data_IF_944809959038
#
_entry.id   IF_944809959038
#
_cell.length_a   1.000
_cell.length_b   1.000
_cell.length_c   1.000
_cell.angle_alpha   90.00
_cell.angle_beta   90.00
_cell.angle_gamma   90.00
#
_symmetry.space_group_name_H-M   'P 1'
#
loop_
_entity.id
_entity.type
_entity.pdbx_description
1 polymer ?
#
# COMPACT_ATOMS: atom_id res chain seq x y z
N UNK A 1 26.54 38.01 -40.50
CA UNK A 1 24.79 38.65 -39.54
C UNK A 1 23.46 38.18 -40.17
N UNK A 2 22.85 37.53 -39.55
CA UNK A 2 22.17 37.52 -38.20
C UNK A 2 21.70 35.92 -37.59
N UNK A 3 22.40 35.56 -36.76
CA UNK A 3 21.85 34.46 -35.39
C UNK A 3 20.22 34.71 -35.32
N UNK A 4 19.71 33.35 -35.61
CA UNK A 4 17.86 33.13 -35.53
C UNK A 4 17.94 32.19 -34.73
N UNK A 5 17.94 32.54 -33.03
CA UNK A 5 17.61 31.92 -31.79
C UNK A 5 16.34 30.86 -31.96
N UNK A 6 16.36 29.53 -31.85
CA UNK A 6 15.21 29.10 -31.38
C UNK A 6 15.08 28.60 -29.91
N UNK A 7 14.77 29.77 -29.40
CA UNK A 7 14.34 29.42 -28.03
C UNK A 7 13.14 29.05 -27.95
N UNK A 8 12.58 27.72 -27.77
CA UNK A 8 11.48 27.07 -26.88
C UNK A 8 11.44 26.81 -25.76
N UNK A 9 11.00 27.99 -24.90
CA UNK A 9 10.33 27.63 -23.26
C UNK A 9 9.87 26.75 -23.53
N UNK A 10 9.70 25.52 -22.35
CA UNK A 10 8.96 24.83 -22.26
C UNK A 10 8.07 25.28 -20.90
N UNK A 11 6.74 25.52 -20.97
CA UNK A 11 6.19 26.59 -19.74
C UNK A 11 6.33 25.47 -19.51
N UNK A 12 6.65 25.01 -17.46
CA UNK A 12 6.17 24.99 -16.50
C UNK A 12 4.82 24.51 -16.28
N UNK A 13 4.31 23.63 -15.98
CA UNK A 13 2.68 23.51 -15.85
C UNK A 13 2.86 23.19 -14.68
N UNK A 14 2.45 24.49 -13.63
CA UNK A 14 1.99 24.53 -12.43
C UNK A 14 0.75 23.04 -12.20
N UNK A 15 0.87 22.65 -11.74
CA UNK A 15 -0.46 21.40 -11.13
C UNK A 15 -0.41 22.22 -9.48
N UNK A 16 -0.94 22.83 -9.61
CA UNK A 16 -1.74 23.42 -8.62
C UNK A 16 -3.19 22.18 -8.44
N UNK A 17 -2.19 21.19 -7.17
CA UNK A 17 -3.04 20.14 -6.65
C UNK A 17 -3.26 20.84 -5.00
N UNK A 18 -4.03 21.24 -4.60
CA UNK A 18 -4.14 22.08 -3.52
C UNK A 18 -4.74 20.28 -3.10
N UNK A 19 -3.93 19.77 -2.19
CA UNK A 19 -4.75 19.09 -1.30
C UNK A 19 -3.95 19.53 0.76
N UNK A 20 -5.02 20.06 1.22
CA UNK A 20 -4.91 20.62 2.28
C UNK A 20 -4.98 19.88 3.02
N UNK A 21 -3.67 19.51 4.14
CA UNK A 21 -4.04 18.40 4.89
C UNK A 21 -4.64 19.20 6.23
N UNK A 22 -5.62 18.09 5.69
CA UNK A 22 -6.90 17.95 6.82
C UNK A 22 -7.09 16.76 7.75
N UNK A 23 -7.30 17.04 8.52
CA UNK A 23 -6.86 15.70 9.66
C UNK A 23 -7.80 14.32 9.46
N UNK A 24 -6.76 13.13 9.68
CA UNK A 24 -7.39 11.98 8.80
C UNK A 24 -8.70 12.00 9.10
N UNK A 25 -9.58 11.19 8.31
CA UNK A 25 -10.35 10.68 7.94
C UNK A 25 -9.90 8.90 7.48
N UNK A 26 -8.85 8.64 8.81
CA UNK A 26 -8.62 7.14 8.49
C UNK A 26 -9.25 6.43 7.65
N UNK A 27 -9.33 6.08 6.66
CA UNK A 27 -10.20 5.45 5.85
C UNK A 27 -9.93 3.89 6.67
N UNK A 28 -11.63 3.41 6.65
CA UNK A 28 -11.71 2.08 7.53
C UNK A 28 -11.14 0.83 6.30
N UNK A 29 -11.75 0.02 7.06
CA UNK A 29 -11.72 -1.45 5.76
C UNK A 29 -12.72 -1.15 5.13
N UNK A 30 -13.89 -0.95 5.51
CA UNK A 30 -15.65 -0.69 4.35
C UNK A 30 -15.04 0.28 3.49
N UNK A 31 -14.07 1.08 3.93
CA UNK A 31 -13.96 2.33 2.64
C UNK A 31 -12.55 2.02 1.60
N UNK A 32 -11.82 0.73 1.57
CA UNK A 32 -10.43 0.61 1.07
C UNK A 32 -11.15 -0.15 -0.22
N UNK A 33 -10.75 0.71 -1.50
CA UNK A 33 -10.51 0.22 -2.73
C UNK A 33 -9.57 -1.11 -3.10
N UNK A 34 -10.59 -1.96 -3.14
CA UNK A 34 -9.73 -3.54 -3.07
C UNK A 34 -9.24 -3.82 -4.25
N UNK A 35 -9.01 -2.96 -5.06
CA UNK A 35 -8.37 -3.39 -6.35
C UNK A 35 -6.97 -2.30 -6.32
N UNK A 36 -7.03 -1.25 -5.69
CA UNK A 36 -5.92 -0.87 -5.65
C UNK A 36 -5.01 -1.40 -4.71
N UNK A 37 -6.09 -1.83 -3.38
CA UNK A 37 -4.82 -2.79 -1.78
C UNK A 37 -4.48 -3.90 -2.61
N UNK A 38 -5.09 -4.98 -3.77
CA UNK A 38 -4.80 -5.76 -4.66
C UNK A 38 -3.02 -5.68 -5.34
N UNK A 39 -3.14 -4.47 -6.07
CA UNK A 39 -2.07 -4.16 -6.63
C UNK A 39 -1.15 -3.71 -6.12
N UNK A 40 -1.43 -3.14 -4.92
CA UNK A 40 -0.31 -2.61 -4.17
C UNK A 40 0.58 -3.33 -3.33
N UNK A 41 -0.76 -4.82 -3.01
CA UNK A 41 0.01 -5.75 -2.35
C UNK A 41 0.87 -6.47 -2.69
N UNK A 42 0.34 -6.85 -4.16
CA UNK A 42 1.24 -7.66 -5.36
C UNK A 42 2.14 -6.97 -5.57
N UNK A 43 2.30 -5.56 -5.78
CA UNK A 43 3.77 -5.18 -6.07
C UNK A 43 4.54 -5.17 -4.82
N UNK A 44 4.44 -4.61 -3.29
CA UNK A 44 5.06 -4.82 -2.57
C UNK A 44 5.05 -6.71 -2.06
N UNK A 45 4.65 -7.66 -2.16
CA UNK A 45 5.31 -8.43 -2.38
C UNK A 45 6.48 -9.29 -2.77
N UNK A 46 6.01 -8.51 -4.56
CA UNK A 46 7.32 -8.66 -5.51
C UNK A 46 8.39 -8.25 -4.96
N UNK A 47 8.33 -6.65 -4.64
CA UNK A 47 9.70 -5.87 -4.78
C UNK A 47 9.94 -6.41 -3.40
N UNK A 48 9.91 -7.22 -2.34
CA UNK A 48 10.28 -7.73 -1.23
C UNK A 48 11.33 -8.30 -1.37
N UNK A 49 12.41 -8.21 -0.67
CA UNK A 49 13.53 -9.34 -0.78
C UNK A 49 13.46 -10.43 -1.04
N UNK A 50 12.29 -11.31 -0.41
CA UNK A 50 11.51 -12.43 -0.67
C UNK A 50 11.37 -13.13 -1.67
N UNK A 51 10.55 -12.06 -2.88
CA UNK A 51 10.44 -12.33 -4.08
C UNK A 51 10.82 -11.80 -5.14
N UNK A 52 11.90 -10.87 -5.08
CA UNK A 52 12.36 -9.99 -6.33
C UNK A 52 13.19 -10.57 -7.09
N UNK A 53 13.52 -11.78 -7.08
CA UNK A 53 14.10 -12.44 -7.94
C UNK A 53 13.78 -14.18 -8.34
N UNK A 54 12.33 -15.04 -7.73
CA UNK A 54 11.92 -15.86 -7.53
C UNK A 54 11.14 -15.73 -8.68
N UNK A 55 10.47 -15.20 -9.76
CA UNK A 55 9.95 -15.13 -10.95
C UNK A 55 8.57 -15.28 -10.98
N UNK A 56 7.94 -14.98 -9.59
CA UNK A 56 6.18 -15.07 -9.27
C UNK A 56 6.09 -13.77 -10.19
N UNK A 57 4.76 -13.91 -10.20
CA UNK A 57 3.74 -12.73 -11.17
C UNK A 57 2.73 -12.20 -9.72
N UNK A 58 2.10 -10.93 -10.16
CA UNK A 58 1.00 -10.85 -9.47
C UNK A 58 -0.24 -11.57 -8.84
N UNK A 59 -0.36 -12.26 -10.17
CA UNK A 59 -1.70 -13.34 -10.22
C UNK A 59 -1.06 -14.40 -9.08
N UNK A 60 0.42 -14.66 -8.87
CA UNK A 60 0.34 -15.74 -7.85
C UNK A 60 0.76 -15.19 -6.63
N UNK A 61 0.86 -13.56 -5.94
CA UNK A 61 0.63 -13.29 -4.88
C UNK A 61 -1.61 -13.88 -4.40
N UNK A 62 -1.75 -14.55 -3.49
CA UNK A 62 -2.90 -15.20 -3.31
C UNK A 62 -3.50 -15.13 -1.62
N UNK A 63 -4.74 -16.06 -1.21
CA UNK A 63 -5.37 -15.68 -0.25
C UNK A 63 -4.71 -14.55 0.75
N UNK A 64 -4.91 -12.98 -0.22
CA UNK A 64 -4.87 -11.79 0.90
C UNK A 64 -5.69 -11.69 1.64
N UNK A 65 -5.49 -11.24 2.67
CA UNK A 65 -5.99 -11.00 4.44
C UNK A 65 -5.55 -9.62 4.76
N UNK A 66 -6.68 -8.33 4.57
CA UNK A 66 -6.35 -7.14 4.50
C UNK A 66 -7.25 -7.13 6.34
N UNK A 67 -6.66 -6.75 7.62
CA UNK A 67 -6.84 -6.64 8.24
C UNK A 67 -7.00 -4.99 9.25
N UNK A 68 -7.55 -4.09 10.02
CA UNK A 68 -7.68 -2.80 10.44
C UNK A 68 -6.17 -3.40 11.40
N UNK A 69 -5.87 -2.86 11.60
CA UNK A 69 -4.20 -2.83 13.21
C UNK A 69 -4.31 -1.69 13.92
N UNK A 70 -3.95 -2.06 14.82
CA UNK A 70 -3.79 -1.05 15.88
C UNK A 70 -2.24 -1.49 16.81
N UNK A 71 -1.71 -0.04 17.25
CA UNK A 71 -0.37 -0.33 17.59
C UNK A 71 -0.27 -0.92 19.14
N UNK A 72 0.67 -1.74 19.07
CA UNK A 72 0.97 -2.71 20.62
C UNK A 72 0.98 -2.44 21.65
N UNK A 73 1.72 -1.14 21.67
CA UNK A 73 2.24 -0.27 23.30
C UNK A 73 0.82 0.76 23.09
N UNK A 74 -0.41 0.80 22.43
CA UNK A 74 -1.61 1.73 22.50
C UNK A 74 -2.57 1.15 21.51
N UNK A 75 -3.31 -0.20 22.57
CA UNK A 75 -4.46 -1.32 21.57
C UNK A 75 -5.67 -0.20 22.15
N UNK A 76 -5.64 0.41 23.18
CA UNK A 76 -7.02 1.35 23.39
C UNK A 76 -7.45 2.46 22.33
N UNK A 77 -6.48 2.74 21.65
CA UNK A 77 -6.70 3.80 20.75
C UNK A 77 -7.65 2.87 19.38
N UNK A 78 -7.50 2.19 19.26
CA UNK A 78 -7.72 1.13 18.57
C UNK A 78 -7.11 1.07 16.84
N UNK A 79 -7.57 1.00 15.59
CA UNK A 79 -7.65 1.53 14.34
C UNK A 79 -6.40 2.77 14.66
N UNK A 80 -5.17 2.73 13.24
CA UNK A 80 -4.34 4.27 13.85
C UNK A 80 -4.24 3.86 12.16
N UNK A 81 -5.00 3.91 11.18
CA UNK A 81 -4.97 3.82 9.78
C UNK A 81 -3.79 3.03 9.00
N UNK A 82 -3.40 1.91 9.54
CA UNK A 82 -2.80 1.24 9.31
C UNK A 82 -3.42 -0.19 8.89
N UNK A 83 -2.95 -1.11 8.09
CA UNK A 83 -3.85 -2.09 7.82
C UNK A 83 -2.78 -3.05 7.99
N UNK A 84 -2.96 -4.56 8.41
CA UNK A 84 -2.13 -5.45 8.48
C UNK A 84 -2.40 -6.69 7.07
N UNK A 85 -1.27 -6.97 6.59
CA UNK A 85 -1.73 -7.49 5.47
C UNK A 85 -1.13 -9.18 5.51
N UNK A 86 -1.48 -9.78 5.09
CA UNK A 86 -0.85 -11.18 5.05
C UNK A 86 -1.74 -11.51 3.63
N UNK A 87 -0.27 -12.40 3.17
CA UNK A 87 -0.74 -13.17 1.65
C UNK A 87 0.23 -14.44 1.56
N UNK A 88 0.20 -15.29 0.26
CA UNK A 88 1.07 -16.20 0.28
C UNK A 88 0.91 -16.63 -1.23
N UNK A 89 1.95 -17.26 -1.27
CA UNK A 89 2.62 -17.48 -3.24
C UNK A 89 1.49 -18.63 -3.23
N UNK A 90 0.66 -18.68 -4.69
CA UNK A 90 0.21 -19.79 -4.91
C UNK A 90 0.48 -21.18 -4.95
N UNK A 91 1.43 -21.10 -5.07
CA UNK A 91 2.28 -22.53 -4.24
C UNK A 91 3.02 -23.11 -3.27
N UNK A 92 2.38 -21.96 -2.79
CA UNK A 92 2.18 -22.30 -0.66
C UNK A 92 3.60 -22.07 -0.38
N UNK A 93 5.07 -21.63 -1.06
CA UNK A 93 5.92 -21.92 -0.97
C UNK A 93 6.41 -20.44 0.13
N UNK A 94 5.74 -19.77 0.10
CA UNK A 94 5.98 -18.10 1.07
C UNK A 94 4.52 -17.74 1.05
N UNK A 95 4.38 -17.18 2.74
CA UNK A 95 3.43 -16.66 3.31
C UNK A 95 4.22 -16.02 4.69
N UNK A 96 3.80 -14.68 3.98
CA UNK A 96 4.09 -13.27 4.68
C UNK A 96 3.36 -12.69 5.05
N UNK A 97 3.61 -11.66 5.98
CA UNK A 97 2.75 -9.94 6.16
C UNK A 97 3.76 -8.92 6.06
N UNK A 98 2.92 -7.71 5.72
CA UNK A 98 3.58 -6.33 6.15
C UNK A 98 2.72 -5.23 6.33
N UNK A 99 2.94 -4.21 6.42
CA UNK A 99 1.63 -2.92 7.08
C UNK A 99 1.26 -2.26 5.46
N UNK A 100 0.06 -1.86 5.17
CA UNK A 100 -0.32 -1.30 4.39
C UNK A 100 -0.64 0.39 4.88
N UNK A 101 -0.73 1.32 4.29
CA UNK A 101 -1.26 2.62 4.89
C UNK A 101 -2.45 2.69 4.31
N UNK A 102 -3.11 3.77 4.77
CA UNK A 102 -4.42 3.86 3.90
C UNK A 102 -4.04 5.08 2.51
N UNK A 103 -3.05 4.86 2.18
CA UNK A 103 -2.29 5.74 0.92
C UNK A 103 -2.13 4.53 -0.16
N UNK A 104 -1.68 3.38 0.35
CA UNK A 104 -1.91 2.21 -0.28
C UNK A 104 0.21 2.29 -0.57
N UNK A 105 0.47 2.77 0.33
CA UNK A 105 1.62 2.56 0.51
C UNK A 105 2.61 1.01 1.70
N UNK A 106 3.36 0.49 1.68
CA UNK A 106 3.64 -0.78 2.08
C UNK A 106 4.87 -0.19 2.90
N UNK A 107 4.48 -0.57 4.33
CA UNK A 107 5.49 -0.27 5.81
C UNK A 107 5.62 -1.56 5.62
N UNK A 108 7.03 -1.68 6.49
CA UNK A 108 7.50 -3.06 7.21
C UNK A 108 8.30 -2.19 8.48
N UNK A 109 6.78 -2.12 9.49
CA UNK A 109 6.79 -1.53 10.89
C UNK A 109 6.45 -3.05 11.85
N UNK A 110 7.47 -2.94 12.55
CA UNK A 110 6.78 -3.72 14.00
C UNK A 110 6.25 -3.54 14.67
N UNK A 111 5.28 -4.05 15.81
CA UNK A 111 4.59 -3.24 16.43
C UNK A 111 2.80 -3.20 16.24
N UNK A 112 2.49 -3.59 15.16
CA UNK A 112 1.64 -2.98 14.89
C UNK A 112 0.60 -4.91 14.32
N UNK A 113 -0.46 -5.08 15.24
CA UNK A 113 -1.29 -6.24 15.22
C UNK A 113 -3.02 -5.83 14.69
N UNK A 114 -3.24 -7.05 14.22
CA UNK A 114 -4.83 -7.30 13.21
C UNK A 114 -5.58 -7.17 14.73
N UNK A 115 -6.71 -6.85 14.13
CA UNK A 115 -7.85 -6.13 14.87
C UNK A 115 -8.94 -7.92 14.42
N UNK A 116 -8.74 -9.08 15.13
CA UNK A 116 -9.51 -10.22 14.34
C UNK A 116 -10.65 -10.17 13.93
N UNK A 117 -11.72 -9.30 14.50
CA UNK A 117 -13.23 -9.26 13.34
C UNK A 117 -13.07 -7.68 12.90
N UNK A 118 -12.21 -7.78 11.84
CA UNK A 118 -11.86 -6.65 10.95
C UNK A 118 -10.86 -6.71 10.50
N UNK A 119 -11.35 -8.21 9.54
CA UNK A 119 -10.60 -8.43 8.09
C UNK A 119 -11.50 -8.54 7.17
N UNK A 120 -10.62 -8.87 5.87
CA UNK A 120 -11.58 -9.30 4.48
C UNK A 120 -10.53 -9.68 3.90
N UNK A 121 -11.05 -10.32 3.05
CA UNK A 121 -10.23 -11.10 1.75
C UNK A 121 -10.56 -10.37 0.31
N UNK A 122 -9.35 -10.29 0.20
CA UNK A 122 -8.88 -10.03 -1.58
C UNK A 122 -8.53 -10.69 -2.62
N UNK A 123 -9.29 -10.86 -3.62
CA UNK A 123 -9.10 -12.12 -4.72
C UNK A 123 -7.90 -11.38 -5.62
#
# INVERSE_FOLDING_TARGET
>A
MKKLSFLLIFITFLVAGCSNSSGGDGGTLEELDKDKAREAIAEGALESHILHDKGYSPSDIVNIEVCESYHIDNEEAGFIDMYKVEWETSDGKFAYDFSLTTDYEIEIISGYRKIEDRCIYID
#
